data_IF_857987361743
#
_entry.id   IF_857987361743
#
_cell.length_a   1.000
_cell.length_b   1.000
_cell.length_c   1.000
_cell.angle_alpha   90.00
_cell.angle_beta   90.00
_cell.angle_gamma   90.00
#
_symmetry.space_group_name_H-M   'P 1'
#
loop_
_entity.id
_entity.type
_entity.pdbx_description
1 polymer ?
2 non-polymer ?
3 non-polymer ?
4 non-polymer ?
5 non-polymer ?
6 water ?
#
# COMPACT_ATOMS: atom_id res chain seq x y z
N UNK A 1 -3.76 1.00 12.54
CA UNK A 1 -4.44 1.30 11.24
C UNK A 1 -3.40 1.61 10.15
N UNK A 2 -3.31 2.88 9.74
CA UNK A 2 -2.19 3.39 8.97
C UNK A 2 -0.99 3.58 9.89
N UNK A 3 -1.20 3.52 11.21
CA UNK A 3 -0.08 3.31 12.15
C UNK A 3 0.60 2.00 11.78
N UNK A 4 -0.19 0.92 11.68
CA UNK A 4 0.31 -0.39 11.28
C UNK A 4 0.91 -0.38 9.88
N UNK A 5 0.13 -0.02 8.86
CA UNK A 5 0.66 -0.04 7.47
C UNK A 5 1.91 0.83 7.37
N UNK A 6 1.83 2.03 7.95
CA UNK A 6 2.98 2.92 8.04
C UNK A 6 4.19 2.29 8.70
N UNK A 7 3.98 1.61 9.82
CA UNK A 7 5.07 0.93 10.50
C UNK A 7 5.63 -0.18 9.62
N UNK A 8 4.75 -0.90 8.93
CA UNK A 8 5.20 -1.94 7.99
C UNK A 8 6.03 -1.35 6.86
N UNK A 9 5.59 -0.23 6.30
CA UNK A 9 6.35 0.42 5.22
C UNK A 9 7.76 0.80 5.68
N UNK A 10 7.86 1.40 6.87
CA UNK A 10 9.17 1.81 7.39
C UNK A 10 10.09 0.60 7.61
N UNK A 11 9.55 -0.47 8.21
CA UNK A 11 10.30 -1.72 8.40
C UNK A 11 10.84 -2.31 7.11
N UNK A 12 10.00 -2.36 6.08
CA UNK A 12 10.37 -3.02 4.84
C UNK A 12 11.19 -2.17 3.87
N UNK A 13 11.06 -0.84 3.93
CA UNK A 13 11.71 0.04 2.94
C UNK A 13 12.90 0.89 3.43
N UNK A 14 13.07 1.04 4.75
CA UNK A 14 14.03 2.01 5.29
C UNK A 14 13.63 3.48 5.13
N UNK A 15 12.43 3.75 4.62
CA UNK A 15 11.95 5.10 4.42
C UNK A 15 10.83 5.36 5.37
N UNK A 16 10.62 6.63 5.69
CA UNK A 16 9.43 7.09 6.39
C UNK A 16 8.16 6.74 5.60
N UNK A 17 7.07 6.47 6.32
CA UNK A 17 5.79 6.18 5.68
C UNK A 17 5.24 7.37 4.87
N UNK A 18 5.59 8.58 5.30
CA UNK A 18 5.17 9.80 4.62
C UNK A 18 5.81 9.99 3.23
N UNK A 19 6.91 9.29 2.96
CA UNK A 19 7.51 9.25 1.63
C UNK A 19 6.76 8.38 0.63
N UNK A 20 5.80 7.58 1.10
CA UNK A 20 4.92 6.85 0.21
C UNK A 20 3.53 7.51 0.08
N UNK A 21 3.06 8.24 1.09
CA UNK A 21 1.87 9.09 0.92
C UNK A 21 2.02 10.14 -0.20
N UNK A 22 1.00 10.23 -1.04
CA UNK A 22 0.94 11.17 -2.18
C UNK A 22 1.97 10.91 -3.29
N UNK A 23 2.66 9.78 -3.20
CA UNK A 23 3.61 9.39 -4.23
C UNK A 23 2.84 9.06 -5.51
N UNK A 24 3.28 9.64 -6.61
CA UNK A 24 2.68 9.38 -7.91
C UNK A 24 1.20 9.67 -7.96
N UNK A 25 0.49 8.86 -8.74
CA UNK A 25 -0.94 9.03 -8.96
C UNK A 25 -1.85 8.15 -8.08
N UNK A 26 -1.29 7.12 -7.44
CA UNK A 26 -2.07 6.18 -6.64
C UNK A 26 -1.73 6.06 -5.15
N UNK A 27 -0.52 6.39 -4.72
CA UNK A 27 -0.20 6.26 -3.29
C UNK A 27 -0.82 7.41 -2.49
N UNK A 28 -1.69 7.06 -1.54
CA UNK A 28 -2.52 8.04 -0.83
C UNK A 28 -3.96 7.71 -1.08
N UNK A 29 -4.88 8.52 -0.57
CA UNK A 29 -6.30 8.23 -0.73
C UNK A 29 -6.74 8.47 -2.19
N UNK A 30 -7.42 7.47 -2.77
CA UNK A 30 -7.95 7.56 -4.13
C UNK A 30 -6.88 7.36 -5.18
N UNK A 31 -7.12 7.89 -6.36
CA UNK A 31 -6.17 7.79 -7.45
C UNK A 31 -6.87 7.59 -8.77
N UNK A 32 -6.23 8.05 -9.83
CA UNK A 32 -6.78 7.95 -11.18
C UNK A 32 -5.65 8.05 -12.19
N UNK A 33 -5.97 7.83 -13.46
CA UNK A 33 -5.03 7.98 -14.57
C UNK A 33 -3.94 6.91 -14.53
N UNK A 34 -2.86 7.06 -15.27
CA UNK A 34 -1.91 5.98 -15.40
C UNK A 34 -0.82 6.09 -14.31
N UNK A 35 -0.49 4.96 -13.64
CA UNK A 35 0.58 4.98 -12.64
C UNK A 35 1.92 5.46 -13.21
N UNK A 36 2.66 6.25 -12.44
CA UNK A 36 3.90 6.85 -12.94
C UNK A 36 5.06 5.88 -13.01
N UNK A 37 5.07 4.86 -12.15
CA UNK A 37 6.18 3.91 -12.09
C UNK A 37 5.78 2.65 -11.30
N UNK A 38 6.72 1.74 -11.06
CA UNK A 38 6.39 0.46 -10.43
C UNK A 38 5.90 0.64 -8.99
N UNK A 39 6.51 1.56 -8.25
CA UNK A 39 6.04 1.87 -6.89
C UNK A 39 4.58 2.31 -6.93
N UNK A 40 4.25 3.18 -7.88
CA UNK A 40 2.87 3.66 -8.01
C UNK A 40 1.91 2.51 -8.32
N UNK A 41 2.34 1.60 -9.20
CA UNK A 41 1.60 0.38 -9.47
C UNK A 41 1.35 -0.43 -8.20
N UNK A 42 2.32 -0.48 -7.28
CA UNK A 42 2.08 -1.16 -5.99
C UNK A 42 0.85 -0.57 -5.32
N UNK A 43 0.72 0.76 -5.38
CA UNK A 43 -0.41 1.48 -4.79
C UNK A 43 -1.72 1.25 -5.53
N UNK A 44 -1.68 1.27 -6.86
CA UNK A 44 -2.84 0.89 -7.66
C UNK A 44 -3.37 -0.48 -7.22
N UNK A 45 -2.48 -1.46 -7.13
CA UNK A 45 -2.83 -2.83 -6.68
C UNK A 45 -3.40 -2.89 -5.26
N UNK A 46 -2.79 -2.13 -4.36
CA UNK A 46 -3.23 -2.05 -2.97
C UNK A 46 -4.65 -1.46 -2.86
N UNK A 47 -4.96 -0.42 -3.64
CA UNK A 47 -6.33 0.10 -3.74
C UNK A 47 -7.31 -0.97 -4.21
N UNK A 48 -6.90 -1.74 -5.23
CA UNK A 48 -7.71 -2.85 -5.73
C UNK A 48 -7.91 -3.91 -4.64
N UNK A 49 -6.83 -4.19 -3.91
CA UNK A 49 -6.86 -5.12 -2.78
C UNK A 49 -7.88 -4.67 -1.74
N UNK A 50 -7.82 -3.41 -1.34
CA UNK A 50 -8.82 -2.88 -0.41
C UNK A 50 -10.25 -2.96 -0.96
N UNK A 51 -10.44 -2.67 -2.25
CA UNK A 51 -11.76 -2.80 -2.87
C UNK A 51 -12.34 -4.21 -2.75
N UNK A 52 -11.49 -5.22 -2.95
CA UNK A 52 -11.89 -6.63 -2.77
C UNK A 52 -12.31 -6.90 -1.31
N UNK A 53 -11.53 -6.38 -0.36
CA UNK A 53 -11.86 -6.51 1.06
C UNK A 53 -13.21 -5.86 1.42
N UNK A 54 -13.46 -4.67 0.86
CA UNK A 54 -14.74 -3.99 1.03
C UNK A 54 -15.88 -4.86 0.48
N UNK A 55 -15.70 -5.43 -0.70
CA UNK A 55 -16.71 -6.31 -1.29
C UNK A 55 -16.99 -7.57 -0.43
N UNK A 56 -15.97 -8.04 0.32
CA UNK A 56 -16.13 -9.15 1.28
C UNK A 56 -16.81 -8.77 2.61
N UNK A 57 -17.10 -7.48 2.81
CA UNK A 57 -17.73 -6.99 4.03
C UNK A 57 -16.77 -6.42 5.05
N UNK A 58 -15.47 -6.32 4.72
CA UNK A 58 -14.49 -5.73 5.60
C UNK A 58 -14.45 -4.21 5.42
N UNK A 59 -13.79 -3.56 6.37
CA UNK A 59 -13.55 -2.11 6.34
C UNK A 59 -12.05 -1.83 6.42
N UNK A 60 -11.31 -2.17 5.35
CA UNK A 60 -9.85 -2.21 5.46
C UNK A 60 -9.21 -0.88 5.84
N UNK A 61 -9.85 0.25 5.51
CA UNK A 61 -9.34 1.55 5.93
C UNK A 61 -9.33 1.72 7.44
N UNK A 62 -10.19 0.98 8.15
CA UNK A 62 -10.29 1.05 9.60
C UNK A 62 -9.72 -0.15 10.37
N UNK A 63 -9.46 -1.28 9.70
CA UNK A 63 -9.14 -2.52 10.41
C UNK A 63 -7.76 -2.39 11.06
N UNK A 64 -7.65 -2.86 12.29
CA UNK A 64 -6.41 -2.84 13.06
C UNK A 64 -5.94 -4.29 13.14
N UNK A 65 -4.70 -4.55 12.76
CA UNK A 65 -4.15 -5.91 12.78
C UNK A 65 -2.81 -5.97 13.53
N UNK A 66 -2.25 -7.17 13.61
CA UNK A 66 -0.98 -7.39 14.30
C UNK A 66 -0.01 -7.97 13.32
N UNK A 67 1.26 -7.59 13.45
CA UNK A 67 2.27 -8.22 12.62
C UNK A 67 3.66 -8.15 13.19
N UNK A 68 4.48 -9.08 12.72
CA UNK A 68 5.90 -9.11 13.04
C UNK A 68 6.70 -9.29 11.77
N UNK A 69 7.98 -8.94 11.86
CA UNK A 69 8.93 -9.07 10.75
C UNK A 69 10.17 -9.77 11.29
N UNK A 70 10.47 -10.94 10.75
CA UNK A 70 11.72 -11.63 11.02
C UNK A 70 12.48 -11.83 9.71
N UNK A 71 13.61 -12.53 9.79
CA UNK A 71 14.34 -13.04 8.62
C UNK A 71 13.45 -13.84 7.67
N UNK A 72 12.48 -14.56 8.22
CA UNK A 72 11.56 -15.40 7.44
C UNK A 72 10.51 -14.57 6.68
N UNK A 73 10.28 -13.34 7.13
CA UNK A 73 9.41 -12.39 6.43
C UNK A 73 8.38 -11.71 7.33
N UNK A 74 7.27 -11.31 6.72
CA UNK A 74 6.19 -10.62 7.42
C UNK A 74 5.18 -11.66 7.87
N UNK A 75 4.94 -11.74 9.17
CA UNK A 75 3.88 -12.60 9.70
C UNK A 75 2.66 -11.77 10.11
N UNK A 76 1.49 -12.10 9.55
CA UNK A 76 0.24 -11.38 9.83
C UNK A 76 -0.63 -12.08 10.88
N UNK A 77 -1.39 -11.30 11.63
CA UNK A 77 -2.31 -11.88 12.62
C UNK A 77 -3.38 -10.88 12.98
N UNK A 78 -4.38 -11.36 13.71
CA UNK A 78 -5.50 -10.52 14.15
C UNK A 78 -6.64 -11.42 14.57
N UNK A 79 -7.51 -10.89 15.44
CA UNK A 79 -8.65 -11.65 15.93
C UNK A 79 -9.60 -12.07 14.80
N UNK A 80 -9.85 -11.17 13.84
CA UNK A 80 -10.81 -11.43 12.78
C UNK A 80 -10.13 -11.66 11.44
N UNK A 81 -10.84 -12.38 10.58
CA UNK A 81 -10.40 -12.64 9.22
C UNK A 81 -10.20 -11.34 8.42
N UNK A 82 -11.09 -10.36 8.62
CA UNK A 82 -10.93 -9.04 7.97
C UNK A 82 -9.64 -8.33 8.38
N UNK A 83 -9.26 -8.45 9.65
CA UNK A 83 -7.99 -7.87 10.11
C UNK A 83 -6.81 -8.57 9.42
N UNK A 84 -6.87 -9.90 9.34
CA UNK A 84 -5.80 -10.66 8.71
C UNK A 84 -5.71 -10.37 7.20
N UNK A 85 -6.87 -10.22 6.56
CA UNK A 85 -6.96 -9.86 5.12
C UNK A 85 -6.34 -8.50 4.86
N UNK A 86 -6.64 -7.54 5.72
CA UNK A 86 -6.07 -6.19 5.58
C UNK A 86 -4.55 -6.26 5.69
N UNK A 87 -4.08 -7.05 6.64
CA UNK A 87 -2.64 -7.28 6.79
C UNK A 87 -2.02 -7.89 5.53
N UNK A 88 -2.72 -8.83 4.89
CA UNK A 88 -2.23 -9.45 3.65
C UNK A 88 -2.11 -8.44 2.53
N UNK A 89 -3.11 -7.58 2.37
CA UNK A 89 -3.06 -6.50 1.35
C UNK A 89 -1.86 -5.59 1.60
N UNK A 90 -1.69 -5.20 2.85
CA UNK A 90 -0.60 -4.30 3.24
C UNK A 90 0.77 -4.95 3.05
N UNK A 91 0.89 -6.20 3.49
CA UNK A 91 2.12 -6.99 3.33
C UNK A 91 2.53 -7.01 1.86
N UNK A 92 1.57 -7.31 1.00
CA UNK A 92 1.87 -7.40 -0.43
C UNK A 92 2.36 -6.06 -0.97
N UNK A 93 1.71 -4.97 -0.55
CA UNK A 93 2.13 -3.63 -0.96
C UNK A 93 3.51 -3.25 -0.42
N UNK A 94 3.78 -3.58 0.84
CA UNK A 94 5.06 -3.24 1.46
C UNK A 94 6.21 -4.03 0.82
N UNK A 95 5.99 -5.31 0.53
CA UNK A 95 6.95 -6.11 -0.25
C UNK A 95 7.17 -5.55 -1.65
N UNK A 96 6.09 -5.09 -2.26
CA UNK A 96 6.17 -4.46 -3.58
C UNK A 96 7.03 -3.18 -3.53
N UNK A 97 6.80 -2.35 -2.51
CA UNK A 97 7.61 -1.16 -2.30
C UNK A 97 9.10 -1.52 -2.18
N UNK A 98 9.42 -2.49 -1.32
CA UNK A 98 10.81 -2.95 -1.14
C UNK A 98 11.43 -3.45 -2.44
N UNK A 99 10.69 -4.31 -3.13
CA UNK A 99 11.14 -4.90 -4.40
C UNK A 99 11.46 -3.82 -5.46
N UNK A 100 10.74 -2.69 -5.41
CA UNK A 100 10.95 -1.58 -6.34
C UNK A 100 11.73 -0.37 -5.79
N UNK A 101 12.50 -0.57 -4.72
CA UNK A 101 13.32 0.52 -4.17
C UNK A 101 14.30 1.10 -5.19
N UNK A 102 14.81 0.25 -6.08
CA UNK A 102 15.69 0.66 -7.18
C UNK A 102 15.18 1.75 -8.11
N UNK A 103 13.87 1.82 -8.34
CA UNK A 103 13.29 2.87 -9.21
C UNK A 103 12.45 3.91 -8.46
N UNK A 104 12.35 3.79 -7.14
CA UNK A 104 11.77 4.84 -6.33
C UNK A 104 12.47 6.15 -6.71
N UNK A 105 11.69 7.18 -7.02
CA UNK A 105 12.20 8.49 -7.41
C UNK A 105 11.57 9.58 -6.55
N UNK A 106 12.42 10.37 -5.89
CA UNK A 106 11.98 11.43 -4.97
C UNK A 106 11.11 12.48 -5.63
N UNK A 107 11.29 12.66 -6.93
CA UNK A 107 10.47 13.60 -7.70
C UNK A 107 8.98 13.23 -7.78
N UNK A 108 8.63 11.97 -7.51
CA UNK A 108 7.23 11.54 -7.50
C UNK A 108 6.58 11.61 -6.12
N UNK A 109 7.37 11.86 -5.08
CA UNK A 109 6.80 12.15 -3.78
C UNK A 109 6.04 13.48 -3.88
N UNK A 110 4.83 13.50 -3.33
CA UNK A 110 3.97 14.69 -3.31
C UNK A 110 3.67 15.16 -4.72
N UNK A 111 3.40 14.20 -5.59
CA UNK A 111 3.22 14.45 -7.00
C UNK A 111 1.94 15.24 -7.19
N UNK A 112 2.00 16.38 -7.91
CA UNK A 112 0.77 17.13 -8.23
C UNK A 112 -0.15 16.28 -9.10
N UNK A 113 -1.35 15.97 -8.59
CA UNK A 113 -2.23 15.00 -9.27
C UNK A 113 -2.83 15.53 -10.59
N UNK A 114 -2.71 16.83 -10.85
CA UNK A 114 -2.98 17.39 -12.18
C UNK A 114 -2.01 16.90 -13.26
N UNK A 115 -0.83 16.44 -12.85
CA UNK A 115 0.12 15.83 -13.78
C UNK A 115 -0.23 14.40 -14.15
N UNK A 116 -1.17 13.80 -13.41
CA UNK A 116 -1.67 12.47 -13.72
C UNK A 116 -2.54 12.52 -14.98
N UNK A 117 -2.15 11.76 -16.01
CA UNK A 117 -2.80 11.76 -17.32
C UNK A 117 -3.04 10.35 -17.84
N UNK A 118 -3.88 10.25 -18.86
CA UNK A 118 -4.12 8.98 -19.54
C UNK A 118 -5.22 8.17 -18.88
N UNK A 119 -5.42 6.93 -19.36
CA UNK A 119 -6.52 6.13 -18.84
C UNK A 119 -6.24 5.61 -17.43
N UNK A 120 -7.29 5.16 -16.75
CA UNK A 120 -7.20 4.52 -15.43
C UNK A 120 -7.19 3.00 -15.64
N UNK A 121 -6.09 2.31 -15.28
CA UNK A 121 -6.06 0.86 -15.51
C UNK A 121 -7.11 0.14 -14.65
N UNK A 122 -7.65 -0.99 -15.14
CA UNK A 122 -8.63 -1.74 -14.36
C UNK A 122 -7.91 -2.58 -13.30
N UNK A 123 -8.64 -3.05 -12.30
CA UNK A 123 -8.04 -3.87 -11.24
C UNK A 123 -7.63 -5.26 -11.76
X LIG B 1 -12.85 0.76 4.51
X LIG C 1 15.47 9.74 -5.98
X LIG D 1 -14.07 -10.97 9.79
X LIG E 1 14.86 8.40 -0.93
X LIG F 1 7.15 -12.06 3.72
X LIG G 1 -2.96 -6.80 -4.20
X LIG H 1 8.09 -6.98 14.91
X LIG I 1 -4.63 5.28 -3.54
X LIG J 1 -0.91 5.73 2.15
X LIG J 1 -0.44 4.91 1.20
X LIG J 1 -1.43 4.15 0.78
X LIG J 1 -2.54 4.47 1.45
X LIG J 1 -3.79 4.00 1.38
X LIG J 1 -4.81 4.51 2.19
X LIG J 1 -4.47 5.54 3.08
X LIG J 1 -3.15 6.00 3.11
X LIG J 1 -2.22 5.47 2.30
X LIG J 1 0.98 4.85 0.68
X LIG J 1 -1.34 3.06 -0.31
X LIG J 1 -6.09 4.03 2.13
X LIG J 1 -0.17 6.76 2.90
X LIG J 1 0.76 5.70 6.90
X LIG J 1 0.83 7.01 6.46
X LIG J 1 0.52 7.32 5.14
X LIG J 1 0.12 6.33 4.23
X LIG J 1 0.06 5.00 4.69
X LIG J 1 0.36 4.70 6.02
X LIG J 1 1.59 3.62 1.35
X LIG J 1 -2.22 3.42 -1.50
X LIG J 1 -2.68 4.54 -1.66
X LIG J 1 -2.45 2.43 -2.34
X LIG J 1 -6.81 4.32 0.91
X LIG J 1 -8.11 3.54 0.99
X LIG J 1 -8.86 4.43 -1.61
X LIG J 1 -9.65 3.59 -2.53
X LIG J 1 -9.59 5.34 -0.70
X LIG J 1 -7.49 4.79 -2.01
X LIG J 1 -8.45 3.06 -0.41
X LIG K 1 -5.88 -10.28 0.16
X LIG K 1 -4.83 -11.24 0.03
X LIG K 1 -6.67 -10.09 -1.15
X LIG K 1 -5.86 -10.39 -2.29
X LIG K 1 -7.96 -10.91 -1.17
X LIG K 1 -8.74 -10.61 -2.34
X LIG L 1 -0.34 -3.66 17.91
X LIG L 1 0.11 -3.95 16.59
X LIG L 1 0.90 -3.43 18.77
X LIG L 1 0.54 -3.70 20.13
X LIG L 1 1.38 -2.00 18.51
X LIG L 1 2.51 -1.63 19.33
#
# INVERSE_FOLDING_TARGET
NLVQFGVMIEKMTGKSALQYNDYGCYCGIGGSHWPVDQTDWCCHAHDCCYGRLEKLGCEPKLEKYLFSVSERGIFCAGRTTCQRLTCECDKRAALCFRRNLGTYNRKYAHYPNKLCTGPTPPC
CL CL
CL CL
CL CL
CL CL
CL CL
CL CL
CL CL
CA CA
U8D N1 C2 C3 C4 C5 C6 C7 C8 C9 C10 C11 O12 C13 C14 C15 C16 C17 C18 C19 C20 C21 O22 N23 C24 C25 P26 O27 O28 O29 C30
GOL C1 O1 C2 O2 C3 O3
GOL C1 O1 C2 O2 C3 O3
#
